data_IF_548185763213
#
_entry.id   IF_548185763213
#
_cell.length_a   1.000
_cell.length_b   1.000
_cell.length_c   1.000
_cell.angle_alpha   90.00
_cell.angle_beta   90.00
_cell.angle_gamma   90.00
#
_symmetry.space_group_name_H-M   'P 1'
#
loop_
_entity.id
_entity.type
_entity.pdbx_description
1 polymer ?
#
# COMPACT_ATOMS: atom_id res chain seq x y z
N UNK A 1 -19.20 8.59 19.00
CA UNK A 1 -18.88 9.51 18.92
C UNK A 1 -17.60 10.23 18.09
N UNK A 2 -16.17 9.42 18.45
CA UNK A 2 -15.12 9.44 17.97
C UNK A 2 -14.46 8.91 16.85
N UNK A 3 -15.27 7.34 16.85
CA UNK A 3 -15.17 6.34 15.69
C UNK A 3 -16.46 6.13 14.87
N UNK A 4 -17.06 6.99 14.95
CA UNK A 4 -18.70 6.74 13.84
C UNK A 4 -18.16 7.01 11.95
N UNK A 5 -18.23 5.89 11.74
CA UNK A 5 -17.98 6.03 9.82
C UNK A 5 -18.01 7.63 9.36
N UNK A 6 -17.03 7.89 8.92
CA UNK A 6 -17.46 9.53 8.10
C UNK A 6 -18.20 8.66 7.04
N UNK A 7 -18.54 9.90 6.31
CA UNK A 7 -19.44 9.82 4.85
C UNK A 7 -18.62 8.66 3.62
N UNK A 8 -19.49 8.13 3.63
CA UNK A 8 -18.35 6.74 2.41
C UNK A 8 -18.38 7.96 0.98
N UNK A 9 -16.70 7.03 0.79
CA UNK A 9 -16.60 7.78 -0.72
C UNK A 9 -17.06 6.56 -1.74
N UNK A 10 -17.50 6.97 -2.95
CA UNK A 10 -17.77 5.81 -3.71
C UNK A 10 -16.95 5.71 -5.21
N UNK A 11 -16.29 4.86 -4.89
CA UNK A 11 -15.55 3.86 -5.76
C UNK A 11 -16.35 2.89 -7.31
N UNK A 12 -16.32 3.75 -8.17
CA UNK A 12 -16.64 2.76 -9.37
C UNK A 12 -15.80 1.91 -10.44
N UNK A 13 -16.23 0.95 -10.48
CA UNK A 13 -15.50 0.20 -11.36
C UNK A 13 -16.20 -0.24 -12.58
N UNK A 14 -15.94 0.77 -14.03
CA UNK A 14 -16.64 0.94 -15.03
C UNK A 14 -16.03 0.06 -16.33
N UNK A 15 -14.79 -0.34 -16.44
CA UNK A 15 -14.02 -1.01 -17.48
C UNK A 15 -13.72 -2.07 -17.11
N UNK A 16 -13.26 -3.09 -18.18
CA UNK A 16 -13.18 -4.56 -17.98
C UNK A 16 -11.82 -4.69 -18.24
N UNK A 17 -11.05 -4.95 -18.43
CA UNK A 17 -9.34 -5.54 -19.02
C UNK A 17 -9.46 -5.73 -19.64
N UNK A 18 -8.58 -5.76 -20.92
CA UNK A 18 -8.38 -5.83 -22.02
C UNK A 18 -7.30 -7.24 -22.51
N UNK A 19 -5.85 -7.07 -21.63
CA UNK A 19 -5.16 -8.19 -21.51
C UNK A 19 -5.43 -8.41 -19.98
N UNK A 20 -5.28 -9.71 -19.52
CA UNK A 20 -5.31 -10.62 -18.55
C UNK A 20 -3.67 -10.39 -17.50
N UNK A 21 -3.10 -10.71 -18.73
CA UNK A 21 -1.97 -10.85 -17.97
C UNK A 21 -0.88 -9.84 -17.91
N UNK A 22 -1.13 -9.23 -18.69
CA UNK A 22 -0.29 -7.54 -19.26
C UNK A 22 -0.68 -6.69 -17.69
N UNK A 23 -2.36 -6.60 -17.41
CA UNK A 23 -3.00 -5.59 -16.40
C UNK A 23 -3.02 -6.31 -15.16
N UNK A 24 -3.74 -7.98 -14.93
CA UNK A 24 -3.92 -8.06 -13.94
C UNK A 24 -2.96 -9.05 -12.88
N UNK A 25 -1.94 -9.81 -14.12
CA UNK A 25 -1.31 -11.05 -13.30
C UNK A 25 0.19 -10.33 -13.18
N UNK A 26 0.73 -9.37 -13.91
CA UNK A 26 1.66 -8.26 -13.63
C UNK A 26 1.37 -7.27 -12.51
N UNK A 27 0.34 -6.90 -12.47
CA UNK A 27 0.01 -5.77 -11.25
C UNK A 27 0.75 -5.82 -9.61
N UNK A 28 1.00 -5.27 -9.32
CA UNK A 28 1.79 -5.05 -8.03
C UNK A 28 1.26 -3.99 -7.44
N UNK A 29 1.07 -4.46 -6.13
CA UNK A 29 0.59 -3.57 -5.10
C UNK A 29 1.66 -3.63 -4.01
N UNK A 30 1.63 -2.52 -3.26
CA UNK A 30 2.81 -2.88 -2.32
C UNK A 30 2.51 -1.50 -1.13
N UNK A 31 1.51 -1.79 0.13
CA UNK A 31 1.98 -0.51 1.16
C UNK A 31 2.72 0.56 1.45
N UNK A 32 4.13 0.10 1.29
CA UNK A 32 5.19 0.73 1.07
C UNK A 32 4.28 2.38 0.14
N UNK A 33 3.53 2.21 -1.02
CA UNK A 33 4.09 3.08 -1.93
C UNK A 33 2.65 3.51 -1.43
N UNK A 34 3.00 4.82 -0.75
CA UNK A 34 2.25 6.20 0.39
C UNK A 34 2.49 7.19 -0.30
N UNK A 35 1.34 8.41 -0.43
CA UNK A 35 1.77 9.25 -0.86
C UNK A 35 1.38 10.73 0.43
N UNK A 36 2.17 11.71 0.21
CA UNK A 36 2.11 13.08 1.32
C UNK A 36 0.83 12.82 2.34
N UNK A 37 0.46 12.82 3.34
CA UNK A 37 -0.73 12.83 4.26
C UNK A 37 -1.01 11.34 4.33
N UNK A 38 -0.50 10.45 4.22
CA UNK A 38 -0.69 9.15 4.94
C UNK A 38 0.31 8.43 5.63
N UNK A 39 0.36 8.30 6.11
CA UNK A 39 1.90 7.26 7.59
C UNK A 39 1.44 6.15 7.88
N UNK A 40 2.59 5.45 8.38
CA UNK A 40 2.63 3.98 8.67
C UNK A 40 1.94 4.36 9.98
N UNK A 41 1.14 3.15 10.39
CA UNK A 41 1.20 3.08 12.16
C UNK A 41 2.40 2.03 12.61
N UNK A 42 2.29 2.09 13.95
CA UNK A 42 3.12 0.94 14.66
C UNK A 42 3.15 -0.42 14.32
N UNK A 43 2.25 -1.03 13.71
CA UNK A 43 1.56 -2.23 13.81
C UNK A 43 2.60 -2.83 13.07
N UNK A 44 2.76 -3.90 13.99
CA UNK A 44 4.36 -4.75 13.41
C UNK A 44 3.78 -5.94 12.27
N UNK A 45 2.96 -6.06 12.08
CA UNK A 45 2.35 -6.88 10.45
C UNK A 45 2.41 -5.76 9.51
N UNK A 46 2.26 -4.67 9.97
CA UNK A 46 1.80 -3.63 8.68
C UNK A 46 3.85 -3.40 8.42
N UNK A 47 4.47 -3.40 9.14
CA UNK A 47 6.08 -3.03 9.22
C UNK A 47 6.75 -3.90 8.21
N UNK A 48 6.05 -5.35 8.38
CA UNK A 48 6.71 -6.42 7.68
C UNK A 48 6.16 -6.46 6.50
N UNK A 49 4.94 -6.01 5.96
CA UNK A 49 4.45 -5.84 4.57
C UNK A 49 5.20 -4.95 4.11
N UNK A 50 5.57 -3.83 4.39
CA UNK A 50 5.94 -2.59 3.92
C UNK A 50 7.43 -3.06 3.02
N UNK A 51 7.96 -3.55 3.37
CA UNK A 51 9.13 -4.56 2.89
C UNK A 51 8.90 -5.84 1.80
N UNK A 52 8.17 -6.90 2.33
CA UNK A 52 7.93 -7.83 1.74
C UNK A 52 7.53 -8.20 0.29
N UNK A 53 6.47 -6.86 0.34
CA UNK A 53 5.83 -6.77 -1.45
C UNK A 53 6.55 -6.45 -1.98
N UNK A 54 7.61 -5.36 -2.04
CA UNK A 54 8.45 -5.01 -2.92
C UNK A 54 9.77 -6.07 -3.09
N UNK A 55 10.36 -6.87 -1.97
CA UNK A 55 10.87 -7.76 -2.19
C UNK A 55 10.76 -8.84 -3.06
N UNK A 56 9.30 -9.50 -2.73
CA UNK A 56 8.47 -10.71 -4.20
C UNK A 56 8.18 -10.51 -5.10
N UNK A 57 8.26 -8.66 -5.79
CA UNK A 57 7.96 -8.26 -6.46
C UNK A 57 8.88 -8.04 -7.59
N UNK A 58 9.98 -7.65 -7.06
CA UNK A 58 11.47 -7.83 -8.01
C UNK A 58 11.54 -9.20 -8.43
N UNK A 59 11.32 -10.05 -7.35
CA UNK A 59 12.01 -11.94 -7.68
C UNK A 59 10.56 -12.06 -8.56
N UNK A 60 9.60 -11.77 -8.98
CA UNK A 60 8.69 -12.26 -9.76
C UNK A 60 8.43 -11.71 -10.82
N UNK A 61 8.55 -10.10 -10.73
CA UNK A 61 8.27 -9.61 -12.76
C UNK A 61 9.52 -8.88 -12.96
N UNK A 62 11.09 -9.06 -12.11
CA UNK A 62 11.86 -8.19 -12.51
C UNK A 62 12.08 -7.12 -11.69
N UNK A 63 13.41 -6.40 -11.69
CA UNK A 63 13.69 -5.28 -11.25
C UNK A 63 13.21 -3.85 -10.96
N UNK A 64 12.90 -4.21 -13.01
CA UNK A 64 12.43 -2.80 -13.67
C UNK A 64 10.48 -3.11 -13.35
N UNK A 65 10.02 -3.39 -12.50
CA UNK A 65 8.79 -4.40 -12.71
C UNK A 65 7.96 -2.77 -12.49
N UNK A 66 8.10 -1.47 -12.05
CA UNK A 66 7.47 -0.26 -12.03
C UNK A 66 6.96 0.35 -13.31
N UNK A 67 8.06 0.04 -14.26
CA UNK A 67 8.21 0.60 -15.50
C UNK A 67 6.60 0.02 -16.36
N UNK A 68 6.46 -1.07 -16.11
CA UNK A 68 5.06 -1.79 -16.32
C UNK A 68 3.82 -1.18 -16.87
N UNK A 69 3.26 -0.38 -17.91
CA UNK A 69 2.20 0.02 -18.16
C UNK A 69 1.02 0.18 -16.99
N UNK A 70 0.61 -0.93 -16.27
CA UNK A 70 -0.47 -0.61 -14.87
C UNK A 70 0.31 -0.43 -14.13
N UNK A 71 1.95 -0.98 -13.28
CA UNK A 71 2.09 -0.07 -12.38
C UNK A 71 2.68 0.79 -12.28
N UNK A 72 3.05 1.88 -13.91
CA UNK A 72 4.08 2.91 -13.80
C UNK A 72 3.13 4.01 -13.22
N UNK A 73 3.80 4.81 -12.60
CA UNK A 73 2.98 6.15 -11.82
C UNK A 73 2.99 6.96 -13.07
N UNK A 74 1.63 7.95 -12.73
CA UNK A 74 0.76 8.37 -13.48
C UNK A 74 1.55 9.77 -13.63
N UNK A 75 1.83 10.70 -12.51
CA UNK A 75 3.21 11.05 -12.11
C UNK A 75 4.30 11.67 -12.32
N UNK A 76 4.49 12.33 -13.35
CA UNK A 76 5.94 12.92 -13.74
C UNK A 76 6.81 11.74 -12.66
N UNK A 77 7.93 11.16 -12.85
CA UNK A 77 9.04 10.73 -11.76
C UNK A 77 10.05 10.80 -12.36
N UNK A 78 11.80 11.58 -11.89
CA UNK A 78 13.04 11.56 -11.80
C UNK A 78 13.88 10.65 -10.49
N UNK A 79 14.19 10.15 -11.36
CA UNK A 79 15.20 9.36 -10.16
C UNK A 79 16.88 9.31 -11.48
N UNK A 80 17.34 8.49 -10.30
CA UNK A 80 18.86 8.07 -11.14
C UNK A 80 18.70 6.45 -10.81
N UNK A 81 18.05 5.23 -10.61
CA UNK A 81 17.72 3.87 -11.06
C UNK A 81 18.33 3.93 -12.79
N UNK A 82 18.74 3.19 -12.90
CA UNK A 82 19.69 2.52 -14.09
C UNK A 82 20.18 0.92 -13.96
N UNK A 83 19.95 0.53 -15.63
CA UNK A 83 20.07 -0.63 -15.79
C UNK A 83 18.68 -1.72 -15.30
N UNK A 84 19.41 -2.84 -15.78
CA UNK A 84 18.67 -4.17 -15.02
C UNK A 84 18.34 -4.74 -15.97
N UNK A 85 17.64 -6.13 -15.96
CA UNK A 85 16.53 -6.89 -16.89
C UNK A 85 15.38 -6.04 -17.33
N UNK A 86 15.37 -5.89 -18.74
CA UNK A 86 13.62 -5.23 -19.55
C UNK A 86 13.64 -3.63 -18.95
N UNK A 87 14.97 -2.90 -18.75
CA UNK A 87 14.96 -1.41 -19.00
C UNK A 87 13.96 -1.03 -20.44
N UNK A 88 12.94 -0.68 -20.11
CA UNK A 88 12.31 0.06 -21.17
C UNK A 88 13.16 1.68 -21.65
N UNK A 89 13.45 2.08 -20.42
CA UNK A 89 13.59 3.98 -20.34
C UNK A 89 14.28 4.10 -21.35
N UNK A 90 14.71 4.87 -21.99
CA UNK A 90 15.43 5.71 -23.29
C UNK A 90 16.17 6.84 -21.81
N UNK A 91 17.32 7.12 -21.56
CA UNK A 91 17.95 8.09 -20.65
C UNK A 91 19.32 9.01 -21.82
N UNK A 92 18.88 10.02 -21.96
CA UNK A 92 20.44 11.13 -22.60
C UNK A 92 20.92 11.60 -21.62
N UNK A 93 20.79 11.74 -20.28
CA UNK A 93 21.74 12.01 -19.44
C UNK A 93 22.70 10.97 -19.11
N UNK A 94 23.60 11.52 -19.24
CA UNK A 94 25.24 11.29 -18.83
C UNK A 94 25.77 10.71 -17.28
N UNK A 95 24.92 11.13 -16.41
CA UNK A 95 25.36 11.49 -14.81
C UNK A 95 24.22 10.48 -13.96
N UNK A 96 24.89 9.36 -13.36
CA UNK A 96 24.05 8.61 -12.62
C UNK A 96 23.90 8.94 -11.32
N UNK A 97 24.26 9.95 -10.98
CA UNK A 97 24.40 9.84 -9.50
C UNK A 97 24.26 11.67 -8.65
N UNK A 98 23.91 11.66 -7.61
CA UNK A 98 23.62 12.60 -7.11
C UNK A 98 23.73 13.32 -5.56
N UNK A 99 24.36 14.37 -5.34
CA UNK A 99 23.97 15.78 -6.00
C UNK A 99 25.66 15.17 -7.13
N UNK A 100 24.97 16.27 -8.44
CA UNK A 100 26.47 16.36 -9.57
C UNK A 100 26.08 17.97 -10.05
N UNK A 101 27.19 18.34 -10.43
CA UNK A 101 27.70 19.84 -10.79
C UNK A 101 26.75 19.40 -11.92
N UNK A 102 27.22 18.51 -12.67
CA UNK A 102 26.29 19.06 -13.89
C UNK A 102 25.44 18.80 -14.40
N UNK A 103 24.38 18.52 -13.96
CA UNK A 103 22.73 17.80 -13.72
C UNK A 103 22.48 18.97 -12.56
N UNK A 104 21.02 19.51 -13.31
CA UNK A 104 20.20 20.04 -12.68
C UNK A 104 19.22 19.94 -11.52
N UNK A 105 19.09 18.39 -11.41
CA UNK A 105 17.92 17.95 -10.57
C UNK A 105 18.10 18.39 -9.17
N UNK A 106 17.50 18.04 -8.40
CA UNK A 106 16.65 18.33 -6.71
C UNK A 106 16.36 17.84 -6.14
N UNK A 107 16.12 18.01 -4.75
CA UNK A 107 15.58 17.23 -3.93
C UNK A 107 14.57 17.15 -4.46
N UNK A 108 13.11 16.48 -3.87
CA UNK A 108 11.82 16.89 -4.20
C UNK A 108 11.24 18.08 -2.81
N UNK A 109 10.03 18.64 -3.09
CA UNK A 109 9.82 19.03 -1.81
C UNK A 109 9.50 18.15 -0.76
N UNK A 110 9.50 18.64 0.79
CA UNK A 110 9.86 18.41 1.68
C UNK A 110 8.38 18.56 2.69
N UNK A 111 8.03 17.31 2.46
CA UNK A 111 6.34 17.43 3.13
C UNK A 111 6.71 17.33 4.91
N UNK A 112 6.00 17.89 5.65
CA UNK A 112 6.03 17.76 7.14
C UNK A 112 5.87 16.23 6.96
N UNK A 113 6.36 15.68 7.67
CA UNK A 113 6.62 14.01 8.58
C UNK A 113 5.86 13.91 9.99
N UNK A 114 4.92 13.33 9.91
CA UNK A 114 4.71 13.53 11.99
C UNK A 114 5.79 12.36 12.72
N UNK A 115 6.59 13.84 13.48
CA UNK A 115 7.45 13.07 14.83
C UNK A 115 6.75 12.19 15.77
N UNK A 116 6.76 10.71 15.12
CA UNK A 116 6.59 9.60 16.50
C UNK A 116 7.38 9.86 17.92
N UNK A 117 6.95 9.89 19.02
CA UNK A 117 7.93 9.76 20.16
C UNK A 117 7.94 8.47 20.21
N UNK A 118 9.14 7.48 20.59
CA UNK A 118 9.28 6.38 20.72
C UNK A 118 9.33 6.25 22.37
N UNK A 119 9.35 5.21 22.68
CA UNK A 119 9.06 4.35 24.15
C UNK A 119 9.74 3.45 24.27
N UNK A 120 10.42 2.94 25.52
CA UNK A 120 11.09 1.94 25.37
C UNK A 120 12.64 1.50 24.96
N UNK A 121 12.86 -0.14 25.66
CA UNK A 121 14.20 -0.18 24.83
C UNK A 121 13.97 -1.23 23.34
N UNK A 122 15.15 -1.00 22.93
CA UNK A 122 15.55 -1.92 21.46
C UNK A 122 15.34 -3.23 22.16
N UNK A 123 14.18 -4.22 22.20
CA UNK A 123 14.16 -5.45 22.48
C UNK A 123 13.15 -6.25 21.71
N UNK A 124 13.27 -7.61 21.36
CA UNK A 124 12.37 -8.30 20.59
C UNK A 124 11.36 -8.69 21.93
N UNK A 125 9.90 -7.70 21.97
CA UNK A 125 8.87 -8.10 23.15
C UNK A 125 7.97 -8.72 22.26
N UNK A 126 7.27 -9.98 22.90
CA UNK A 126 5.64 -9.76 22.44
C UNK A 126 5.07 -8.69 22.91
N UNK A 127 4.04 -8.37 21.71
CA UNK A 127 3.10 -6.98 22.41
C UNK A 127 2.33 -7.49 23.98
N UNK A 128 1.90 -6.72 24.60
CA UNK A 128 1.07 -7.33 25.57
C UNK A 128 -0.37 -7.65 24.75
N UNK A 129 -1.05 -8.65 24.96
CA UNK A 129 -2.08 -9.27 24.91
C UNK A 129 -3.55 -8.67 25.79
N UNK A 130 -4.02 -8.31 24.46
CA UNK A 130 -5.64 -7.83 24.43
C UNK A 130 -6.29 -9.07 24.75
N UNK A 131 -7.76 -8.62 25.46
CA UNK A 131 -8.40 -10.35 26.08
C UNK A 131 -8.87 -10.63 24.65
N UNK A 132 -8.10 -11.96 24.37
CA UNK A 132 -8.16 -12.24 22.99
C UNK A 132 -9.60 -13.23 22.37
N UNK A 133 -9.92 -13.54 23.47
CA UNK A 133 -11.68 -13.67 23.33
C UNK A 133 -12.49 -12.71 23.59
N UNK A 134 -12.30 -11.94 23.99
CA UNK A 134 -13.52 -10.51 23.93
C UNK A 134 -13.97 -10.27 22.39
N UNK A 135 -13.40 -9.85 21.58
CA UNK A 135 -14.03 -9.65 20.22
C UNK A 135 -14.79 -10.82 19.30
N UNK A 136 -14.00 -11.89 19.55
CA UNK A 136 -14.50 -12.98 19.30
C UNK A 136 -15.94 -13.62 19.55
N UNK A 137 -16.18 -13.19 20.74
CA UNK A 137 -17.49 -13.86 22.03
C UNK A 137 -18.01 -12.46 21.53
N UNK A 138 -18.04 -11.28 21.15
CA UNK A 138 -18.68 -10.48 20.90
C UNK A 138 -19.56 -10.46 19.62
N UNK A 139 -18.37 -11.00 18.96
CA UNK A 139 -19.47 -11.26 17.36
C UNK A 139 -20.14 -12.49 16.94
N UNK A 140 -19.80 -13.29 17.94
CA UNK A 140 -20.85 -14.38 18.00
C UNK A 140 -22.09 -14.38 18.63
N UNK A 141 -21.99 -13.30 19.28
CA UNK A 141 -22.92 -13.26 20.04
C UNK A 141 -23.87 -12.49 19.44
N UNK A 142 -23.85 -11.49 18.50
CA UNK A 142 -24.50 -10.67 17.56
C UNK A 142 -25.08 -11.51 16.55
N UNK A 143 -23.85 -12.57 15.95
CA UNK A 143 -24.72 -13.61 15.29
C UNK A 143 -25.85 -14.39 15.38
N UNK A 144 -25.91 -14.90 16.93
CA UNK A 144 -26.89 -15.66 17.63
C UNK A 144 -27.78 -14.40 17.85
N UNK A 145 -27.78 -13.18 18.02
CA UNK A 145 -29.18 -12.78 18.49
C UNK A 145 -30.32 -12.14 17.63
N UNK A 146 -29.85 -12.21 16.33
CA UNK A 146 -31.42 -11.74 15.46
C UNK A 146 -30.54 -12.45 13.86
N UNK A 147 -31.04 -14.17 13.50
CA UNK A 147 -31.22 -14.53 12.70
C UNK A 147 -32.63 -14.98 12.55
N UNK A 148 -33.20 -14.71 12.45
CA UNK A 148 -34.80 -15.48 12.20
C UNK A 148 -34.50 -15.35 10.22
N UNK A 149 -34.42 -16.41 9.89
CA UNK A 149 -34.72 -16.34 8.51
C UNK A 149 -35.25 -15.85 7.60
N UNK A 150 -36.32 -14.88 8.19
CA UNK A 150 -37.11 -14.09 7.38
C UNK A 150 -36.87 -12.09 7.06
N UNK A 151 -36.02 -11.97 8.17
CA UNK A 151 -35.35 -10.65 7.89
C UNK A 151 -34.29 -10.58 6.82
N UNK A 152 -33.73 -11.10 6.54
CA UNK A 152 -32.34 -11.40 5.43
C UNK A 152 -33.00 -11.31 3.98
N UNK A 153 -34.20 -11.70 3.98
CA UNK A 153 -34.84 -11.56 2.44
C UNK A 153 -34.84 -10.07 2.41
N UNK A 154 -36.12 -9.81 3.14
CA UNK A 154 -36.35 -8.48 3.42
C UNK A 154 -35.37 -7.37 2.95
N UNK A 155 -34.29 -7.33 3.49
CA UNK A 155 -33.26 -6.32 3.18
C UNK A 155 -32.53 -6.32 2.02
N UNK A 156 -32.92 -7.28 1.05
CA UNK A 156 -32.13 -7.83 -0.30
C UNK A 156 -32.91 -7.22 -1.22
N UNK A 157 -34.21 -6.70 -0.70
CA UNK A 157 -35.46 -6.34 -1.79
C UNK A 157 -36.13 -4.81 -1.55
N UNK A 158 -35.17 -3.95 -0.89
CA UNK A 158 -35.37 -2.54 -1.10
C UNK A 158 -34.36 -1.86 -1.23
#
# INVERSE_FOLDING_TARGET
DAYSPSRPFIQVLNKNIDNYFAETEQLAFNPAFVVPGIYYSDDKLLQTRIFAYGDTQRHRLGPNYMQLPVNAPKCAHHNNHYDDFMNFMHRDEEFGYFPSRFDPVRHAARHPFPSAVLRGKRDRKQREREVQYFVPTIYANLWNTDMSFREMVAMCLT
#
